data_IF_115782520634
#
_entry.id   IF_115782520634
#
_cell.length_a   1.000
_cell.length_b   1.000
_cell.length_c   1.000
_cell.angle_alpha   90.00
_cell.angle_beta   90.00
_cell.angle_gamma   90.00
#
_symmetry.space_group_name_H-M   'P 1'
#
loop_
_entity.id
_entity.type
_entity.pdbx_description
1 polymer ?
#
# COMPACT_ATOMS: atom_id res chain seq x y z
N UNK A 1 -21.88 -4.69 45.18
CA UNK A 1 -21.09 -6.18 45.78
C UNK A 1 -19.59 -5.48 45.35
N UNK A 2 -19.00 -4.84 45.92
CA UNK A 2 -17.47 -4.57 45.49
C UNK A 2 -16.49 -5.85 45.33
N UNK A 3 -16.47 -6.13 44.08
CA UNK A 3 -14.82 -6.84 43.83
C UNK A 3 -13.59 -6.81 43.84
N UNK A 4 -13.33 -6.99 45.62
CA UNK A 4 -12.67 -7.22 46.32
C UNK A 4 -11.23 -8.04 45.61
N UNK A 5 -10.51 -6.82 44.59
CA UNK A 5 -8.97 -7.95 43.98
C UNK A 5 -8.50 -8.10 45.25
N UNK A 6 -8.45 -9.51 45.22
CA UNK A 6 -7.24 -10.34 46.46
C UNK A 6 -5.32 -9.85 46.33
N UNK A 7 -4.77 -9.69 46.96
CA UNK A 7 -3.36 -10.02 46.33
C UNK A 7 -2.96 -11.19 46.16
N UNK A 8 -3.62 -12.11 46.61
CA UNK A 8 -3.22 -13.77 46.18
C UNK A 8 -3.45 -14.00 44.84
N UNK A 9 -4.76 -13.45 44.46
CA UNK A 9 -5.09 -14.04 43.19
C UNK A 9 -4.07 -12.98 41.72
N UNK A 10 -3.82 -11.72 42.25
CA UNK A 10 -2.73 -11.11 41.86
C UNK A 10 -1.23 -11.37 41.34
N UNK A 11 -1.24 -12.52 42.50
CA UNK A 11 0.63 -12.82 41.98
C UNK A 11 0.27 -14.23 41.63
N UNK A 12 -0.82 -15.05 41.62
CA UNK A 12 -1.23 -16.21 40.90
C UNK A 12 -0.92 -15.83 39.52
N UNK A 13 -1.66 -14.57 38.50
CA UNK A 13 -2.16 -14.20 37.72
C UNK A 13 -0.23 -13.81 37.01
N UNK A 14 0.27 -13.15 38.05
CA UNK A 14 1.70 -12.83 37.73
C UNK A 14 2.63 -14.21 37.51
N UNK A 15 1.87 -15.06 38.35
CA UNK A 15 3.22 -16.28 38.18
C UNK A 15 2.68 -16.86 36.84
N UNK A 16 1.59 -17.27 36.29
CA UNK A 16 1.12 -17.56 35.18
C UNK A 16 2.00 -16.93 33.96
N UNK A 17 1.09 -15.35 33.77
CA UNK A 17 2.32 -14.78 32.95
C UNK A 17 3.15 -14.89 32.59
N UNK A 18 3.97 -14.57 34.05
CA UNK A 18 5.52 -14.91 33.64
C UNK A 18 5.91 -16.49 33.45
N UNK A 19 5.33 -17.38 33.52
CA UNK A 19 5.39 -18.77 33.47
C UNK A 19 5.00 -19.01 31.62
N UNK A 20 4.15 -18.31 30.91
CA UNK A 20 3.68 -17.98 29.81
C UNK A 20 4.89 -17.33 29.13
N UNK A 21 5.70 -16.30 29.38
CA UNK A 21 6.63 -15.18 29.03
C UNK A 21 8.07 -16.19 29.42
N UNK A 22 8.27 -16.99 30.07
CA UNK A 22 9.22 -17.96 30.35
C UNK A 22 9.18 -19.31 29.94
N UNK A 23 8.68 -19.43 28.74
CA UNK A 23 8.64 -20.87 28.18
C UNK A 23 9.16 -20.04 26.59
N UNK A 24 10.54 -20.98 26.44
CA UNK A 24 11.43 -21.28 25.58
C UNK A 24 10.94 -20.55 23.96
N UNK A 25 10.59 -19.49 23.72
CA UNK A 25 10.96 -19.16 22.84
C UNK A 25 12.78 -19.19 21.86
N UNK A 26 13.02 -19.30 20.80
CA UNK A 26 14.15 -19.59 20.84
C UNK A 26 15.00 -17.95 20.31
N UNK A 27 16.13 -17.63 20.89
CA UNK A 27 16.69 -16.66 21.39
C UNK A 27 16.67 -15.95 20.05
N UNK A 28 16.37 -14.80 19.60
CA UNK A 28 17.00 -13.95 18.66
C UNK A 28 18.11 -13.76 18.56
N UNK A 29 19.00 -13.79 17.21
CA UNK A 29 20.25 -13.50 17.31
C UNK A 29 20.18 -11.95 17.53
N UNK A 30 20.89 -11.82 18.24
CA UNK A 30 21.49 -10.28 18.33
C UNK A 30 22.13 -9.66 16.94
N UNK A 31 21.47 -8.24 16.64
CA UNK A 31 21.76 -7.47 15.63
C UNK A 31 23.56 -7.48 15.39
N UNK A 32 23.70 -9.27 14.44
CA UNK A 32 25.41 -8.70 13.98
C UNK A 32 25.22 -7.76 12.95
N UNK A 33 26.79 -6.95 12.98
CA UNK A 33 27.37 -6.52 12.25
C UNK A 33 26.80 -6.62 10.72
N UNK A 34 26.18 -5.30 9.59
CA UNK A 34 26.09 -6.12 8.37
C UNK A 34 27.45 -5.83 7.76
N UNK A 35 27.41 -7.37 7.32
CA UNK A 35 28.13 -7.58 6.32
C UNK A 35 28.04 -7.89 5.06
N UNK A 36 27.31 -6.39 4.29
CA UNK A 36 26.99 -6.84 3.16
C UNK A 36 27.35 -7.81 1.92
N UNK A 37 26.06 -8.73 2.00
CA UNK A 37 26.71 -10.02 0.76
C UNK A 37 25.33 -11.04 1.09
N UNK A 38 24.31 -10.23 1.21
CA UNK A 38 23.12 -11.17 0.34
C UNK A 38 23.18 -11.24 -1.17
N UNK A 39 23.83 -12.35 -1.88
CA UNK A 39 23.61 -12.16 -3.07
C UNK A 39 22.55 -12.61 -3.86
N UNK A 40 21.92 -11.20 -3.74
CA UNK A 40 20.23 -10.33 -3.97
C UNK A 40 20.91 -9.29 -5.40
N UNK A 41 21.88 -9.66 -6.13
CA UNK A 41 22.33 -9.01 -7.17
C UNK A 41 21.60 -9.74 -8.68
N UNK A 42 20.21 -10.24 -7.86
CA UNK A 42 19.55 -11.00 -9.48
C UNK A 42 18.93 -9.63 -9.71
N UNK A 43 19.86 -9.08 -10.86
CA UNK A 43 18.29 -8.18 -12.04
C UNK A 43 17.46 -8.89 -12.14
N UNK A 44 15.93 -8.48 -11.49
CA UNK A 44 14.85 -8.98 -12.16
C UNK A 44 14.62 -8.93 -13.78
N UNK A 45 15.64 -9.40 -14.22
CA UNK A 45 14.95 -10.06 -15.62
C UNK A 45 14.02 -11.09 -15.75
N UNK A 46 13.06 -10.69 -15.70
CA UNK A 46 11.83 -11.99 -15.30
C UNK A 46 10.23 -11.44 -15.93
N UNK A 47 9.48 -11.90 -16.75
CA UNK A 47 8.10 -11.57 -16.98
C UNK A 47 7.10 -10.44 -16.26
N UNK A 48 7.41 -10.42 -14.98
CA UNK A 48 6.82 -9.74 -13.41
C UNK A 48 6.91 -8.48 -13.79
N UNK A 49 6.33 -7.66 -14.16
CA UNK A 49 6.11 -6.27 -14.35
C UNK A 49 5.72 -5.70 -13.20
N UNK A 50 7.05 -4.82 -12.50
CA UNK A 50 6.65 -4.23 -10.94
C UNK A 50 7.03 -5.19 -9.91
N UNK A 51 7.27 -5.99 -10.03
CA UNK A 51 7.51 -7.15 -8.67
C UNK A 51 9.52 -7.33 -8.54
N UNK A 52 9.09 -6.92 -7.22
CA UNK A 52 11.33 -7.22 -7.18
C UNK A 52 11.27 -8.30 -5.70
N UNK A 53 12.30 -9.04 -5.56
CA UNK A 53 12.59 -9.47 -4.84
C UNK A 53 12.84 -8.99 -3.59
N UNK A 54 12.96 -7.89 -3.61
CA UNK A 54 13.30 -7.19 -2.12
C UNK A 54 12.87 -5.28 -2.32
N UNK A 55 12.62 -4.97 -1.08
CA UNK A 55 11.43 -3.61 -0.77
C UNK A 55 12.88 -2.50 -1.49
N UNK A 56 14.20 -2.82 -1.16
CA UNK A 56 15.06 -1.65 -1.38
C UNK A 56 15.18 -1.87 -3.26
N UNK A 57 15.35 -2.46 -4.15
CA UNK A 57 15.07 -2.65 -5.06
C UNK A 57 13.68 -2.13 -5.65
N UNK A 58 12.75 -2.43 -5.10
CA UNK A 58 11.38 -1.72 -5.20
C UNK A 58 11.79 -0.34 -5.63
N UNK A 59 11.81 0.69 -4.83
CA UNK A 59 11.97 1.80 -4.05
C UNK A 59 12.97 2.39 -5.29
N UNK A 60 14.24 2.11 -5.54
CA UNK A 60 14.70 2.10 -6.22
C UNK A 60 14.27 2.62 -7.83
N UNK A 61 13.66 1.08 -8.06
CA UNK A 61 13.00 1.46 -9.46
C UNK A 61 11.98 2.49 -9.55
N UNK A 62 11.30 2.40 -8.45
CA UNK A 62 10.27 3.38 -8.42
C UNK A 62 10.73 5.18 -8.07
N UNK A 63 11.61 5.28 -7.79
CA UNK A 63 12.52 6.55 -7.86
C UNK A 63 12.70 6.80 -9.19
N UNK A 64 13.59 5.51 -9.97
CA UNK A 64 13.79 5.95 -11.38
C UNK A 64 12.63 6.55 -11.90
N UNK A 65 11.43 5.58 -11.66
CA UNK A 65 10.52 5.78 -12.65
C UNK A 65 9.84 6.92 -12.45
N UNK A 66 9.17 7.64 -11.51
CA UNK A 66 8.82 8.62 -10.77
C UNK A 66 9.71 9.89 -11.37
N UNK A 67 11.06 9.69 -11.64
CA UNK A 67 11.66 10.84 -12.27
C UNK A 67 11.05 10.74 -14.20
N UNK A 68 10.95 9.78 -14.32
CA UNK A 68 10.72 9.63 -15.94
C UNK A 68 8.93 10.03 -16.12
N UNK A 69 8.00 9.91 -15.39
CA UNK A 69 6.88 10.14 -15.28
C UNK A 69 6.81 12.06 -15.24
N UNK A 70 7.75 12.27 -14.08
CA UNK A 70 8.00 13.76 -13.75
C UNK A 70 7.99 14.52 -14.92
N UNK A 71 8.98 14.11 -15.62
CA UNK A 71 9.24 15.30 -16.73
C UNK A 71 7.78 15.02 -18.17
N UNK A 72 6.94 13.63 -18.15
CA UNK A 72 5.89 13.50 -18.97
C UNK A 72 4.68 14.60 -18.60
N UNK A 73 4.57 15.16 -17.41
CA UNK A 73 3.26 15.65 -16.94
C UNK A 73 2.23 15.29 -16.65
N UNK A 74 1.00 15.87 -16.51
CA UNK A 74 -0.29 15.34 -16.30
C UNK A 74 -1.21 14.99 -17.15
N UNK A 75 -0.46 15.26 -18.71
CA UNK A 75 -1.26 14.37 -19.91
C UNK A 75 -0.85 12.79 -19.58
N UNK A 76 0.65 12.30 -19.11
CA UNK A 76 0.41 11.28 -19.26
C UNK A 76 0.38 10.61 -17.96
N UNK A 77 -0.32 11.12 -17.09
CA UNK A 77 -0.52 10.95 -15.45
C UNK A 77 -2.03 10.73 -16.03
N UNK A 78 -3.07 11.31 -16.90
CA UNK A 78 -4.21 10.98 -17.34
C UNK A 78 -4.24 10.05 -17.94
N UNK A 79 -3.35 9.62 -18.80
CA UNK A 79 -3.19 8.03 -19.97
C UNK A 79 -3.19 7.07 -19.21
N UNK A 80 -2.14 7.07 -17.80
CA UNK A 80 -1.98 5.93 -17.25
C UNK A 80 -3.22 5.83 -16.56
N UNK A 81 -4.22 7.01 -15.96
CA UNK A 81 -5.15 6.81 -15.04
C UNK A 81 -6.05 5.84 -15.99
N UNK A 82 -6.45 6.18 -17.10
CA UNK A 82 -7.38 5.64 -18.12
C UNK A 82 -7.37 3.97 -18.79
N UNK A 83 -5.93 3.63 -18.30
CA UNK A 83 -5.21 2.10 -18.43
C UNK A 83 -5.72 1.20 -17.54
N UNK A 84 -5.13 1.89 -16.34
CA UNK A 84 -5.42 0.87 -14.71
C UNK A 84 -7.02 1.21 -15.05
N UNK A 85 -7.70 2.30 -15.18
CA UNK A 85 -9.41 2.14 -14.67
C UNK A 85 -9.84 1.18 -16.20
N UNK A 86 -9.40 1.16 -17.25
CA UNK A 86 -9.80 0.28 -18.14
C UNK A 86 -9.68 -1.13 -17.88
N UNK A 87 -7.83 -1.64 -17.67
CA UNK A 87 -8.16 -2.83 -16.51
C UNK A 87 -8.78 -3.25 -15.78
N UNK A 88 -9.36 -2.66 -14.78
CA UNK A 88 -10.39 -2.49 -13.73
C UNK A 88 -11.64 -3.67 -14.04
N UNK A 89 -11.90 -3.00 -15.37
CA UNK A 89 -13.42 -3.05 -15.82
C UNK A 89 -13.30 -4.34 -17.05
N UNK A 90 -12.52 -4.20 -17.37
CA UNK A 90 -12.32 -5.35 -18.72
C UNK A 90 -11.62 -6.46 -17.59
N UNK A 91 -11.23 -6.75 -16.37
CA UNK A 91 -10.97 -7.81 -15.65
C UNK A 91 -11.87 -7.86 -14.46
N UNK A 92 -12.64 -7.13 -14.19
CA UNK A 92 -13.76 -6.89 -12.89
C UNK A 92 -14.25 -8.63 -12.56
N UNK A 93 -14.81 -9.33 -13.37
CA UNK A 93 -14.76 -10.96 -13.03
C UNK A 93 -13.85 -11.79 -12.63
N UNK A 94 -12.77 -11.79 -13.53
CA UNK A 94 -11.69 -12.78 -12.87
C UNK A 94 -10.93 -12.17 -11.47
N UNK A 95 -10.47 -10.63 -11.69
CA UNK A 95 -9.80 -10.36 -10.53
C UNK A 95 -10.70 -10.50 -9.37
N UNK A 96 -12.26 -10.20 -9.22
CA UNK A 96 -13.14 -10.16 -8.39
C UNK A 96 -12.97 -11.68 -7.54
N UNK A 97 -13.46 -12.92 -8.36
CA UNK A 97 -12.95 -14.19 -8.47
C UNK A 97 -11.65 -14.24 -8.03
N UNK A 98 -10.36 -13.77 -8.56
CA UNK A 98 -9.35 -13.81 -7.51
C UNK A 98 -9.24 -13.90 -5.96
N UNK A 99 -9.55 -12.24 -6.37
CA UNK A 99 -9.57 -12.08 -4.91
C UNK A 99 -10.44 -12.59 -3.72
N UNK A 100 -11.44 -13.00 -4.13
CA UNK A 100 -12.38 -13.96 -3.30
C UNK A 100 -11.49 -15.28 -2.90
N UNK A 101 -10.75 -15.84 -4.33
CA UNK A 101 -10.52 -17.15 -4.01
C UNK A 101 -9.15 -17.04 -2.90
N UNK A 102 -8.51 -16.19 -3.04
CA UNK A 102 -7.42 -16.06 -1.84
C UNK A 102 -7.72 -15.54 -0.36
N UNK A 103 -8.59 -14.25 -0.41
CA UNK A 103 -8.59 -13.80 0.63
C UNK A 103 -10.32 -14.40 1.75
N UNK A 104 -10.63 -15.35 1.01
CA UNK A 104 -12.39 -15.87 1.07
C UNK A 104 -13.01 -14.96 2.28
N UNK A 105 -12.99 -13.40 2.14
CA UNK A 105 -13.51 -12.62 2.73
C UNK A 105 -14.57 -11.84 1.86
N UNK A 106 -16.12 -11.31 2.25
CA UNK A 106 -16.90 -11.07 1.57
C UNK A 106 -17.72 -11.79 0.29
N UNK A 107 -18.30 -11.21 -0.64
CA UNK A 107 -18.93 -11.99 -1.64
C UNK A 107 -18.40 -11.00 -3.36
N UNK A 108 -18.65 -12.35 -3.91
CA UNK A 108 -17.67 -12.43 -5.50
C UNK A 108 -18.82 -10.68 -6.26
N UNK A 109 -20.06 -10.96 -6.33
CA UNK A 109 -21.03 -9.92 -6.72
C UNK A 109 -20.51 -8.27 -6.26
N UNK A 110 -20.15 -8.46 -4.92
CA UNK A 110 -19.40 -7.03 -4.50
C UNK A 110 -18.87 -6.66 -4.67
N UNK A 111 -17.51 -7.92 -5.09
CA UNK A 111 -15.75 -7.62 -5.36
C UNK A 111 -15.85 -6.86 -6.92
N UNK A 112 -16.47 -7.75 -7.93
CA UNK A 112 -16.94 -7.31 -9.45
C UNK A 112 -17.13 -5.99 -9.25
N UNK A 113 -18.52 -5.46 -8.64
CA UNK A 113 -18.64 -4.20 -9.23
C UNK A 113 -17.86 -3.24 -8.35
N UNK A 114 -17.41 -3.27 -7.18
CA UNK A 114 -16.00 -2.65 -6.55
C UNK A 114 -15.10 -2.19 -7.72
N UNK A 115 -15.13 -2.91 -8.80
CA UNK A 115 -13.88 -2.82 -9.41
C UNK A 115 -14.49 -2.06 -10.78
N UNK A 116 -15.60 -1.88 -11.55
CA UNK A 116 -16.35 -0.90 -11.94
C UNK A 116 -16.14 0.16 -10.87
N UNK A 117 -16.80 0.41 -9.80
CA UNK A 117 -16.78 1.87 -9.16
C UNK A 117 -15.08 2.55 -9.43
N UNK A 118 -14.07 2.00 -9.38
CA UNK A 118 -12.89 2.78 -9.74
C UNK A 118 -12.71 3.57 -11.06
N UNK A 119 -13.98 3.44 -11.83
CA UNK A 119 -14.07 4.86 -12.85
C UNK A 119 -14.33 6.26 -12.05
N UNK A 120 -15.20 5.83 -10.79
CA UNK A 120 -15.78 6.99 -10.22
C UNK A 120 -14.37 7.87 -9.14
N UNK A 121 -13.44 7.16 -9.13
CA UNK A 121 -12.29 7.64 -8.58
C UNK A 121 -11.80 9.02 -9.24
N UNK A 122 -12.01 10.11 -8.27
CA UNK A 122 -10.93 11.14 -9.27
C UNK A 122 -9.87 10.79 -9.74
N UNK A 123 -9.41 11.82 -10.82
CA UNK A 123 -7.56 11.20 -11.50
C UNK A 123 -7.46 13.04 -11.71
N UNK A 124 -6.70 13.14 -12.56
CA UNK A 124 -5.91 14.68 -12.78
C UNK A 124 -6.88 15.52 -12.46
N UNK A 125 -7.85 15.48 -12.65
CA UNK A 125 -9.04 16.43 -12.20
C UNK A 125 -8.90 17.18 -11.00
N UNK A 126 -8.78 16.57 -10.13
CA UNK A 126 -8.32 16.98 -8.75
C UNK A 126 -7.04 18.12 -8.43
N UNK A 127 -6.27 17.91 -9.18
CA UNK A 127 -5.45 18.67 -9.04
C UNK A 127 -5.51 20.14 -9.70
N UNK A 128 -6.67 20.59 -9.81
CA UNK A 128 -7.11 22.22 -9.81
C UNK A 128 -6.27 23.21 -9.10
N UNK A 129 -5.63 23.74 -9.93
CA UNK A 129 -4.75 25.38 -9.07
C UNK A 129 -5.71 26.25 -8.39
N UNK A 130 -5.59 26.72 -7.61
CA UNK A 130 -5.94 28.15 -6.84
C UNK A 130 -5.54 29.45 -7.45
N UNK A 131 -5.65 30.43 -7.72
CA UNK A 131 -5.54 31.48 -8.26
C UNK A 131 -6.15 33.00 -7.60
N UNK A 132 -5.48 33.34 -6.85
CA UNK A 132 -5.92 35.07 -6.07
C UNK A 132 -5.12 36.13 -6.72
N UNK A 133 -6.09 36.83 -7.35
CA UNK A 133 -5.83 38.28 -7.82
C UNK A 133 -5.98 39.28 -6.66
N UNK A 134 -5.21 40.46 -6.53
CA UNK A 134 -5.61 41.74 -6.21
C UNK A 134 -4.65 42.52 -6.39
N UNK A 135 -5.04 44.12 -5.68
CA UNK A 135 -3.98 45.15 -5.97
C UNK A 135 -2.56 44.88 -5.61
N UNK A 136 -2.17 43.63 -4.75
CA UNK A 136 -0.96 43.63 -4.26
C UNK A 136 -0.15 42.11 -5.29
N UNK A 137 -0.77 42.13 -6.36
CA UNK A 137 -0.50 40.74 -7.56
C UNK A 137 -1.53 39.52 -7.60
N UNK A 138 -0.33 38.68 -7.86
CA UNK A 138 -1.27 37.07 -8.04
C UNK A 138 -0.53 36.17 -7.44
N UNK A 139 -1.12 35.47 -6.55
CA UNK A 139 -0.95 34.19 -6.07
C UNK A 139 -1.51 32.49 -6.56
N UNK A 140 -0.81 31.98 -6.24
CA UNK A 140 -1.19 30.68 -6.97
C UNK A 140 -0.54 29.75 -6.14
N UNK A 141 -1.01 28.63 -6.19
CA UNK A 141 -1.35 27.30 -5.19
C UNK A 141 -1.48 26.20 -6.19
N UNK A 142 -0.31 25.57 -6.21
CA UNK A 142 -0.46 23.83 -7.29
C UNK A 142 -0.14 23.19 -6.38
N UNK A 143 -1.07 22.09 -6.86
CA UNK A 143 -0.40 20.63 -6.36
C UNK A 143 0.94 20.08 -7.23
N UNK A 144 2.20 19.56 -6.13
CA UNK A 144 2.89 19.25 -6.71
C UNK A 144 3.30 17.66 -5.92
N UNK A 145 4.11 16.27 -7.36
CA UNK A 145 3.97 15.36 -7.01
C UNK A 145 5.25 15.32 -5.51
N UNK A 146 5.12 14.55 -4.69
CA UNK A 146 5.88 14.07 -3.40
C UNK A 146 6.94 13.24 -3.82
N UNK A 147 6.76 12.66 -4.55
CA UNK A 147 7.64 11.80 -4.79
C UNK A 147 7.34 9.55 -4.94
N UNK A 148 8.22 9.27 -4.37
CA UNK A 148 7.74 7.53 -4.24
C UNK A 148 6.36 7.60 -3.09
N UNK A 149 5.86 7.10 -3.46
CA UNK A 149 4.79 6.88 -2.01
C UNK A 149 4.88 5.26 -1.70
N UNK A 150 4.98 4.67 -0.32
CA UNK A 150 4.64 3.44 0.16
C UNK A 150 3.43 3.32 0.34
N UNK A 151 2.75 2.03 -0.22
CA UNK A 151 1.30 2.11 -0.05
C UNK A 151 1.24 0.18 0.93
N UNK A 152 -0.01 0.46 1.66
CA UNK A 152 -0.12 -1.15 2.12
C UNK A 152 -1.99 -0.96 2.08
N UNK A 153 -1.98 -2.34 1.96
CA UNK A 153 -3.11 -2.33 1.51
C UNK A 153 -3.93 -3.58 2.17
N UNK A 154 -5.38 -3.28 2.77
CA UNK A 154 -6.09 -4.08 3.61
C UNK A 154 -6.31 -5.48 2.40
N UNK A 155 -6.41 -6.82 2.86
CA UNK A 155 -7.11 -8.10 2.08
C UNK A 155 -8.21 -8.07 1.96
N UNK A 156 -9.20 -7.02 2.78
CA UNK A 156 -10.86 -7.26 2.35
C UNK A 156 -11.16 -5.91 1.12
N UNK A 157 -9.83 -5.86 0.54
CA UNK A 157 -10.16 -4.66 -0.77
C UNK A 157 -9.12 -4.71 -1.80
N UNK A 158 -8.43 -5.68 -1.59
CA UNK A 158 -6.68 -5.49 -2.32
C UNK A 158 -6.50 -4.88 -3.55
N UNK A 159 -7.45 -5.13 -4.80
CA UNK A 159 -7.26 -4.94 -6.08
C UNK A 159 -7.69 -3.88 -6.24
N UNK A 160 -9.30 -3.37 -5.52
CA UNK A 160 -9.61 -1.45 -5.43
C UNK A 160 -8.79 -1.10 -5.01
N UNK A 161 -8.45 -1.11 -3.81
CA UNK A 161 -7.39 -0.19 -2.99
C UNK A 161 -6.22 0.09 -3.46
N UNK A 162 -5.40 -0.89 -4.44
CA UNK A 162 -4.41 -0.79 -5.16
C UNK A 162 -4.78 0.29 -6.61
N UNK A 163 -5.82 -0.04 -6.66
CA UNK A 163 -6.46 0.53 -8.72
C UNK A 163 -6.83 2.47 -7.93
N UNK A 164 -7.34 2.48 -6.73
CA UNK A 164 -7.84 3.69 -6.58
C UNK A 164 -7.02 4.52 -5.83
N UNK A 165 -6.02 4.02 -5.44
CA UNK A 165 -4.39 5.24 -5.30
C UNK A 165 -3.48 5.33 -6.45
N UNK A 166 -4.05 5.10 -7.61
CA UNK A 166 -3.16 5.50 -9.04
C UNK A 166 -3.02 6.84 -8.98
#
# INVERSE_FOLDING_TARGET
MANAVNEALIRDVIQDVLGRLGGDAPAAPAAGEDKGSCGCSGKSGGKDFGVFQNANDACDAAAKAFLQLREQGVEARRKIIEIVKGMCEDNADEWGRIELEESKIGRLDHKIEKLHIIRDVPGVEWLSPDGRSGDNGITLEEYTPFGVVGAVTPSTHSIPTLAGNI
#
